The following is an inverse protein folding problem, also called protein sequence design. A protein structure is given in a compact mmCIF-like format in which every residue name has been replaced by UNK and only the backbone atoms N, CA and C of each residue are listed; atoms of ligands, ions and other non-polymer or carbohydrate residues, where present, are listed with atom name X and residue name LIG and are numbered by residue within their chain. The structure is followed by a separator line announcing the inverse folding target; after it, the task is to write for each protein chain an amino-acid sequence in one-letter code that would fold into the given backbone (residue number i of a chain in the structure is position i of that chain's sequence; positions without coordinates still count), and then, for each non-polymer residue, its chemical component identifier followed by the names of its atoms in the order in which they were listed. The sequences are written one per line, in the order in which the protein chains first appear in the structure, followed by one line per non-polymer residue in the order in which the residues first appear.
data_IF_889813004988
#
_entry.id   IF_889813004988
#
_cell.length_a   1.000
_cell.length_b   1.000
_cell.length_c   1.000
_cell.angle_alpha   90.00
_cell.angle_beta   90.00
_cell.angle_gamma   90.00
#
_symmetry.space_group_name_H-M   'P 1'
#
loop_
_entity.id
_entity.type
_entity.pdbx_description
1 polymer ?
#
# COMPACT_ATOMS: atom_id res chain seq x y z
N UNK A 1 -15.52 16.61 -13.76
CA UNK A 1 -16.08 15.66 -14.51
C UNK A 1 -16.40 14.35 -13.79
N UNK A 2 -15.62 14.29 -12.76
CA UNK A 2 -15.65 13.17 -11.94
C UNK A 2 -16.87 12.88 -11.35
N UNK A 3 -17.51 14.07 -10.90
CA UNK A 3 -18.35 14.36 -9.60
C UNK A 3 -19.81 14.37 -10.60
N UNK A 4 -19.75 14.93 -11.68
CA UNK A 4 -20.64 15.09 -12.71
C UNK A 4 -20.97 13.33 -13.38
N UNK A 5 -20.28 12.87 -13.25
CA UNK A 5 -20.58 11.42 -14.04
C UNK A 5 -20.54 10.33 -12.85
N UNK A 6 -20.50 10.80 -11.60
CA UNK A 6 -21.41 10.12 -10.32
C UNK A 6 -22.96 10.49 -9.94
N UNK A 7 -23.15 11.59 -10.85
CA UNK A 7 -24.67 12.07 -10.73
C UNK A 7 -25.79 11.11 -11.40
N UNK A 8 -24.62 10.46 -12.79
CA UNK A 8 -25.56 9.77 -14.03
C UNK A 8 -25.65 8.53 -13.27
N UNK A 9 -25.06 7.70 -12.12
CA UNK A 9 -25.39 6.42 -11.81
C UNK A 9 -27.02 6.09 -11.36
N UNK A 10 -27.55 6.94 -11.19
CA UNK A 10 -28.74 6.32 -10.51
C UNK A 10 -29.71 6.00 -11.91
N UNK A 11 -28.91 6.15 -13.27
CA UNK A 11 -29.78 6.03 -14.95
C UNK A 11 -29.33 5.59 -15.21
N UNK A 12 -27.93 4.88 -15.06
CA UNK A 12 -26.92 4.32 -15.71
C UNK A 12 -26.34 2.99 -15.16
N UNK A 13 -25.89 2.57 -15.80
CA UNK A 13 -24.90 1.43 -15.52
C UNK A 13 -23.30 1.78 -15.92
N UNK A 14 -22.53 1.87 -15.21
CA UNK A 14 -21.33 2.38 -15.01
C UNK A 14 -20.18 1.37 -14.77
N UNK A 15 -19.37 1.13 -15.88
CA UNK A 15 -18.33 0.01 -15.59
C UNK A 15 -17.15 1.26 -15.01
N UNK A 16 -16.29 0.75 -14.27
CA UNK A 16 -15.02 1.44 -14.21
C UNK A 16 -13.33 0.49 -14.18
N UNK A 17 -12.77 0.60 -15.36
CA UNK A 17 -11.21 -0.20 -15.44
C UNK A 17 -10.29 0.88 -14.96
N UNK A 18 -9.56 -0.14 -14.10
CA UNK A 18 -8.44 0.10 -13.65
C UNK A 18 -7.13 -0.83 -14.05
N UNK A 19 -5.86 -0.31 -14.67
CA UNK A 19 -5.11 -1.72 -14.81
C UNK A 19 -4.03 -2.33 -13.11
N UNK A 20 -4.46 -1.37 -11.99
CA UNK A 20 -3.83 -1.54 -10.69
C UNK A 20 -4.95 -1.06 -9.61
N UNK A 21 -6.16 -1.99 -9.28
CA UNK A 21 -6.94 -1.54 -8.74
C UNK A 21 -6.30 -0.53 -7.01
N UNK A 22 -6.25 0.80 -7.07
CA UNK A 22 -6.23 1.33 -6.06
C UNK A 22 -6.44 0.52 -4.68
N UNK A 23 -5.49 0.43 -4.11
CA UNK A 23 -5.90 0.52 -1.78
C UNK A 23 -6.93 0.56 -1.50
N UNK A 24 -7.38 1.70 -1.90
CA UNK A 24 -9.25 2.56 -1.89
C UNK A 24 -10.18 1.61 -2.68
N UNK A 25 -9.97 1.42 -3.95
CA UNK A 25 -11.01 0.61 -4.39
C UNK A 25 -11.32 -0.92 -3.58
N UNK A 26 -9.84 -1.64 -3.82
CA UNK A 26 -10.19 -2.83 -2.99
C UNK A 26 -10.28 -2.86 -1.90
N UNK A 27 -9.99 -1.80 -1.18
CA UNK A 27 -10.75 -1.68 0.36
C UNK A 27 -12.31 -1.50 0.54
N UNK A 28 -13.10 -0.59 -0.33
CA UNK A 28 -14.30 -1.11 -1.19
C UNK A 28 -14.80 -2.46 -1.28
N UNK A 29 -14.37 -3.00 -2.23
CA UNK A 29 -14.42 -4.48 -2.43
C UNK A 29 -14.72 -5.31 -1.03
N UNK A 30 -13.55 -5.33 -0.71
CA UNK A 30 -13.32 -5.67 0.88
C UNK A 30 -14.46 -5.97 1.94
N UNK A 31 -14.89 -4.46 1.72
CA UNK A 31 -16.30 -3.90 2.11
C UNK A 31 -17.67 -4.65 2.02
N UNK A 32 -17.55 -4.96 0.82
CA UNK A 32 -18.61 -5.71 -0.06
C UNK A 32 -19.55 -4.63 -0.15
N UNK A 33 -18.84 -2.75 -0.89
CA UNK A 33 -19.74 -2.21 -0.86
C UNK A 33 -19.61 -2.12 -3.05
N UNK A 34 -18.75 -2.57 -3.60
CA UNK A 34 -18.23 -2.41 -5.03
C UNK A 34 -18.10 -4.20 -5.45
N UNK A 35 -18.46 -4.82 -6.13
CA UNK A 35 -17.95 -5.98 -6.78
C UNK A 35 -16.92 -5.76 -8.08
N UNK A 36 -15.81 -6.42 -7.88
CA UNK A 36 -14.74 -6.23 -8.75
C UNK A 36 -14.37 -7.48 -9.46
N UNK A 37 -14.07 -7.69 -11.35
CA UNK A 37 -13.57 -8.53 -11.71
C UNK A 37 -12.52 -8.58 -12.11
N UNK A 38 -11.37 -9.80 -12.29
CA UNK A 38 -10.16 -9.36 -12.32
C UNK A 38 -10.09 -9.87 -13.72
N UNK A 39 -9.54 -9.36 -15.19
CA UNK A 39 -9.10 -10.47 -15.75
C UNK A 39 -7.71 -10.70 -15.70
N UNK A 40 -7.62 -12.17 -15.81
CA UNK A 40 -6.36 -12.69 -15.44
C UNK A 40 -5.71 -13.31 -16.79
N UNK A 41 -6.28 -13.40 -17.64
CA UNK A 41 -6.06 -14.02 -18.93
C UNK A 41 -5.32 -13.18 -19.67
N UNK A 42 -4.03 -13.09 -19.74
CA UNK A 42 -3.46 -12.48 -20.91
C UNK A 42 -3.75 -12.41 -22.24
N UNK A 43 -3.59 -11.59 -23.43
CA UNK A 43 -3.67 -11.57 -24.80
C UNK A 43 -2.75 -12.55 -25.36
N UNK A 44 -2.88 -13.79 -26.40
CA UNK A 44 -2.50 -14.12 -27.04
C UNK A 44 -0.91 -13.64 -27.58
N UNK A 45 0.12 -14.28 -27.20
CA UNK A 45 1.11 -13.76 -27.79
C UNK A 45 1.81 -12.75 -27.38
N UNK A 46 1.44 -12.07 -26.49
CA UNK A 46 2.11 -11.33 -25.22
C UNK A 46 3.33 -11.80 -24.33
N UNK A 47 4.37 -11.37 -24.62
CA UNK A 47 5.77 -12.01 -23.61
C UNK A 47 5.20 -10.80 -22.32
N UNK A 48 5.85 -11.76 -21.29
CA UNK A 48 6.09 -11.23 -19.71
C UNK A 48 7.21 -10.13 -19.76
N UNK A 49 7.25 -9.08 -19.47
CA UNK A 49 8.12 -7.95 -18.99
C UNK A 49 9.39 -8.41 -17.97
N UNK A 50 10.28 -9.00 -18.39
CA UNK A 50 11.80 -9.21 -17.36
C UNK A 50 11.73 -8.52 -16.69
N UNK A 51 11.78 -8.24 -15.61
CA UNK A 51 12.12 -7.59 -14.46
C UNK A 51 13.25 -7.84 -13.41
N UNK A 52 14.10 -6.60 -13.51
CA UNK A 52 15.57 -6.56 -12.65
C UNK A 52 15.71 -5.32 -12.03
N UNK A 53 16.06 -5.62 -10.71
CA UNK A 53 16.06 -5.11 -9.56
C UNK A 53 18.15 -5.05 -9.64
N UNK A 54 18.23 -3.93 -9.75
CA UNK A 54 19.65 -3.26 -9.86
C UNK A 54 20.42 -2.25 -9.18
N UNK A 55 21.66 -2.28 -8.97
CA UNK A 55 22.20 -0.96 -8.50
C UNK A 55 22.44 0.02 -9.46
N UNK A 56 22.84 0.92 -9.75
CA UNK A 56 23.29 1.64 -10.73
C UNK A 56 24.56 1.37 -11.55
N UNK A 57 24.46 0.59 -12.49
CA UNK A 57 25.39 -0.11 -12.93
C UNK A 57 26.05 0.64 -14.70
N UNK A 58 26.93 1.47 -14.95
CA UNK A 58 26.91 1.81 -16.06
C UNK A 58 27.12 0.59 -17.07
N UNK A 59 27.97 -0.31 -16.99
CA UNK A 59 27.92 -1.63 -17.87
C UNK A 59 26.74 -2.08 -18.17
N UNK A 60 25.87 -2.54 -17.01
CA UNK A 60 24.57 -2.83 -17.35
C UNK A 60 23.43 -2.01 -18.02
N UNK A 61 23.91 -0.41 -18.16
CA UNK A 61 23.03 0.31 -18.57
C UNK A 61 23.41 0.13 -20.10
N UNK A 62 24.68 0.42 -20.28
CA UNK A 62 25.54 0.10 -21.50
C UNK A 62 24.41 -0.87 -22.18
N UNK A 63 25.20 -2.34 -21.93
CA UNK A 63 24.81 -3.67 -22.73
C UNK A 63 23.33 -3.48 -22.88
N UNK A 64 22.23 -2.96 -22.24
CA UNK A 64 20.84 -3.04 -21.91
C UNK A 64 20.45 -1.94 -23.39
N UNK A 65 20.91 -1.21 -23.03
CA UNK A 65 20.64 -0.15 -24.55
C UNK A 65 21.08 -0.62 -25.98
N UNK A 66 22.76 -0.86 -25.68
CA UNK A 66 22.79 -1.41 -26.80
C UNK A 66 22.03 -2.45 -27.43
N UNK A 67 22.17 -3.77 -26.68
CA UNK A 67 20.88 -4.33 -27.31
C UNK A 67 19.45 -3.89 -27.43
N UNK A 68 19.07 -2.81 -27.36
CA UNK A 68 17.78 -2.42 -27.36
C UNK A 68 17.99 -1.88 -29.31
N UNK A 69 19.01 -1.38 -29.25
CA UNK A 69 19.17 -0.42 -30.03
C UNK A 69 19.60 -1.34 -31.20
N UNK A 70 20.63 -2.15 -30.93
CA UNK A 70 20.94 -3.29 -31.88
C UNK A 70 19.72 -3.89 -32.96
N UNK A 71 18.46 -4.03 -32.14
CA UNK A 71 17.51 -4.53 -32.41
C UNK A 71 16.03 -3.70 -33.52
N UNK A 72 16.34 -2.25 -33.08
CA UNK A 72 16.15 -1.49 -33.90
C UNK A 72 14.96 -0.91 -32.90
N UNK A 73 14.96 -0.91 -31.55
CA UNK A 73 14.30 -0.55 -30.53
C UNK A 73 14.79 0.92 -29.97
N UNK A 74 13.66 1.09 -28.80
CA UNK A 74 13.75 2.58 -28.15
C UNK A 74 14.15 1.99 -26.77
N UNK A 75 14.35 3.18 -26.38
CA UNK A 75 14.68 2.80 -24.44
C UNK A 75 13.75 4.06 -23.27
N UNK A 76 12.92 3.62 -22.58
CA UNK A 76 12.88 4.96 -21.92
C UNK A 76 13.56 4.54 -21.00
N UNK A 77 14.34 6.02 -19.84
CA UNK A 77 14.55 6.49 -19.23
C UNK A 77 13.63 7.17 -18.14
N UNK A 78 12.93 6.86 -16.48
CA UNK A 78 12.45 7.44 -15.98
C UNK A 78 12.89 7.78 -15.05
N UNK A 79 13.28 8.91 -14.51
CA UNK A 79 13.88 10.00 -13.48
C UNK A 79 12.69 10.90 -12.85
N UNK A 80 12.56 10.88 -11.59
CA UNK A 80 11.81 11.73 -10.78
C UNK A 80 11.80 12.73 -10.46
N UNK A 81 12.92 13.79 -11.03
CA UNK A 81 13.25 14.68 -10.44
C UNK A 81 13.99 15.40 -11.61
N UNK A 82 13.04 16.81 -11.66
CA UNK A 82 13.21 17.63 -12.87
C UNK A 82 14.63 18.34 -12.48
N UNK A 83 15.27 18.95 -11.41
CA UNK A 83 15.89 19.21 -10.88
C UNK A 83 17.35 19.11 -11.71
N UNK A 84 17.33 17.72 -11.20
CA UNK A 84 18.66 17.27 -11.68
C UNK A 84 18.60 15.95 -13.31
N UNK A 85 17.49 16.06 -14.22
CA UNK A 85 17.17 15.24 -15.01
C UNK A 85 18.51 15.36 -16.19
N UNK A 86 19.16 16.93 -16.20
CA UNK A 86 20.32 17.19 -17.32
C UNK A 86 21.19 16.38 -16.70
N UNK A 87 21.50 16.23 -15.07
CA UNK A 87 22.75 15.81 -14.92
C UNK A 87 22.50 14.09 -15.14
N UNK A 88 21.81 13.51 -15.54
CA UNK A 88 21.44 12.15 -15.66
C UNK A 88 21.36 11.86 -16.86
N UNK A 89 21.07 12.85 -17.74
CA UNK A 89 21.16 12.81 -19.19
C UNK A 89 22.72 12.89 -19.58
N UNK A 90 23.64 13.64 -19.08
CA UNK A 90 25.19 14.10 -19.40
C UNK A 90 25.67 12.45 -19.03
N UNK A 91 25.15 12.27 -17.41
CA UNK A 91 25.54 10.59 -17.30
C UNK A 91 25.30 9.49 -18.46
N UNK A 92 24.49 8.97 -19.07
CA UNK A 92 23.77 8.61 -19.93
C UNK A 92 24.64 9.11 -21.47
N UNK A 93 24.44 10.06 -21.87
CA UNK A 93 25.41 10.52 -23.15
C UNK A 93 26.89 9.57 -22.88
N UNK A 94 27.41 9.80 -21.80
CA UNK A 94 28.54 9.42 -21.30
C UNK A 94 28.97 7.67 -21.65
N UNK A 95 27.76 6.92 -21.17
CA UNK A 95 27.90 5.89 -21.14
C UNK A 95 27.44 5.35 -22.86
N UNK A 96 26.56 5.92 -23.37
CA UNK A 96 26.76 5.65 -24.72
C UNK A 96 26.73 6.77 -25.44
N UNK A 97 27.49 7.10 -25.87
CA UNK A 97 27.50 8.72 -26.72
C UNK A 97 27.01 8.65 -28.12
N UNK A 98 26.56 7.78 -28.72
CA UNK A 98 26.03 7.28 -30.02
C UNK A 98 24.85 6.87 -29.80
N UNK A 99 24.02 7.38 -28.72
CA UNK A 99 22.45 6.96 -28.79
C UNK A 99 22.04 8.45 -28.86
N UNK A 100 21.18 9.16 -29.26
CA UNK A 100 20.71 9.82 -29.16
C UNK A 100 19.16 10.20 -28.15
N UNK A 101 19.33 11.36 -27.36
CA UNK A 101 18.67 11.33 -26.13
C UNK A 101 17.94 12.86 -26.03
N UNK A 102 16.61 12.63 -26.12
CA UNK A 102 15.47 13.30 -25.51
C UNK A 102 15.22 13.59 -24.30
N UNK A 103 15.17 14.66 -23.74
CA UNK A 103 14.24 15.09 -22.25
C UNK A 103 13.14 15.53 -22.72
N UNK A 104 12.30 15.14 -21.56
CA UNK A 104 10.19 14.94 -21.70
C UNK A 104 10.18 15.48 -20.01
N UNK A 105 9.77 16.58 -19.39
CA UNK A 105 9.27 16.83 -18.16
C UNK A 105 8.18 17.54 -18.02
N UNK A 106 7.56 17.89 -17.06
CA UNK A 106 6.21 18.78 -16.89
C UNK A 106 6.30 20.16 -16.85
N UNK A 107 7.93 20.44 -16.80
CA UNK A 107 7.76 21.51 -16.90
C UNK A 107 8.25 22.59 -18.05
N UNK A 108 7.67 21.58 -19.27
CA UNK A 108 8.38 22.05 -20.95
C UNK A 108 6.61 22.17 -20.83
N UNK A 109 6.88 23.62 -21.99
CA UNK A 109 5.69 23.99 -23.37
C UNK A 109 4.94 22.88 -23.57
N UNK A 110 3.96 23.05 -23.64
CA UNK A 110 2.60 21.81 -24.44
C UNK A 110 3.06 21.31 -25.56
N UNK A 111 4.01 22.58 -26.66
CA UNK A 111 4.65 22.41 -27.61
C UNK A 111 6.03 21.80 -27.95
N UNK A 112 6.68 22.09 -26.54
CA UNK A 112 8.23 21.49 -26.80
C UNK A 112 8.08 20.23 -26.26
N UNK A 113 6.89 19.51 -25.01
CA UNK A 113 6.74 18.51 -25.28
C UNK A 113 6.31 17.37 -26.34
N UNK A 114 5.35 17.95 -26.91
CA UNK A 114 5.03 17.57 -28.19
C UNK A 114 5.80 17.19 -29.12
N UNK A 115 6.88 18.35 -29.41
CA UNK A 115 7.67 17.54 -30.09
C UNK A 115 8.40 16.96 -30.24
N UNK A 116 8.76 16.47 -28.74
CA UNK A 116 9.84 15.41 -28.26
C UNK A 116 9.10 14.23 -28.17
N UNK A 117 8.03 14.27 -28.08
CA UNK A 117 7.18 13.21 -28.32
C UNK A 117 6.89 12.68 -29.55
N UNK A 118 6.83 13.55 -30.34
CA UNK A 118 6.75 13.07 -32.15
C UNK A 118 8.03 12.67 -32.31
N UNK A 119 9.03 13.38 -32.08
CA UNK A 119 10.55 12.58 -32.60
C UNK A 119 10.96 11.43 -31.96
N UNK A 120 10.31 11.02 -30.64
CA UNK A 120 10.48 9.60 -29.97
C UNK A 120 9.35 8.92 -30.99
N UNK A 121 8.50 9.02 -30.69
CA UNK A 121 7.52 8.19 -31.83
C UNK A 121 7.95 7.96 -33.16
N UNK A 122 8.28 8.93 -33.67
CA UNK A 122 9.12 8.98 -35.06
C UNK A 122 10.26 7.91 -35.18
N UNK A 123 10.89 7.65 -33.99
CA UNK A 123 11.85 6.69 -34.03
C UNK A 123 13.42 7.13 -34.15
N UNK A 124 13.19 8.96 -34.48
CA UNK A 124 14.15 9.74 -34.47
C UNK A 124 15.56 9.65 -33.02
N UNK A 125 14.77 9.70 -32.33
CA UNK A 125 15.14 9.40 -30.86
C UNK A 125 15.78 8.51 -30.53
N UNK A 126 16.64 7.87 -30.00
CA UNK A 126 16.85 6.45 -29.06
C UNK A 126 16.17 5.80 -27.64
N UNK A 127 16.67 7.11 -26.77
CA UNK A 127 16.50 7.01 -25.61
C UNK A 127 15.47 8.54 -25.34
N UNK A 128 14.21 8.37 -24.41
CA UNK A 128 13.79 9.20 -24.20
C UNK A 128 13.79 9.45 -22.74
N UNK A 129 14.68 10.22 -22.02
CA UNK A 129 14.73 10.16 -20.67
C UNK A 129 13.59 11.44 -19.85
N UNK A 130 12.80 10.80 -19.25
CA UNK A 130 11.47 12.10 -18.93
C UNK A 130 10.96 11.76 -16.90
N UNK A 131 9.99 12.40 -16.72
CA UNK A 131 9.67 12.53 -15.57
C UNK A 131 8.50 11.22 -15.64
N UNK A 132 7.33 10.83 -14.95
CA UNK A 132 6.41 10.04 -14.60
C UNK A 132 5.31 10.60 -15.83
N UNK A 133 5.90 11.68 -16.71
CA UNK A 133 5.17 12.09 -17.71
C UNK A 133 4.78 10.52 -19.07
N UNK A 134 5.36 10.01 -18.79
CA UNK A 134 5.16 8.57 -19.43
C UNK A 134 3.69 7.89 -18.73
N UNK A 135 3.20 8.23 -18.16
CA UNK A 135 2.27 7.59 -16.96
C UNK A 135 0.62 8.18 -18.26
N UNK A 136 1.14 9.07 -19.17
CA UNK A 136 -0.33 9.47 -19.94
C UNK A 136 -1.08 9.05 -21.22
N UNK A 137 -0.27 7.65 -21.19
CA UNK A 137 -1.32 6.75 -22.00
C UNK A 137 -0.62 6.40 -23.37
N UNK A 138 0.53 6.66 -23.59
CA UNK A 138 1.20 6.97 -25.38
C UNK A 138 1.99 5.69 -25.54
N UNK A 139 1.01 4.68 -26.70
CA UNK A 139 1.58 3.38 -26.92
C UNK A 139 2.58 3.53 -27.94
N UNK A 140 3.69 3.02 -27.69
CA UNK A 140 5.28 3.16 -28.11
C UNK A 140 5.63 1.90 -28.43
N UNK A 141 5.07 1.13 -29.59
CA UNK A 141 5.59 -0.76 -29.78
C UNK A 141 6.71 -0.73 -29.75
N UNK A 142 7.97 0.40 -30.05
CA UNK A 142 9.59 0.13 -30.28
C UNK A 142 9.62 0.51 -29.33
N UNK A 143 9.21 0.68 -27.88
CA UNK A 143 10.14 1.04 -26.46
C UNK A 143 9.76 -0.25 -25.80
N UNK A 144 10.51 -1.53 -25.78
CA UNK A 144 10.84 -2.38 -25.17
C UNK A 144 11.99 -2.27 -24.26
N UNK A 145 12.56 -1.72 -23.83
CA UNK A 145 13.19 -1.23 -22.36
C UNK A 145 13.27 -0.19 -21.89
N UNK A 146 12.93 -0.40 -20.46
CA UNK A 146 12.62 0.64 -19.71
C UNK A 146 13.66 0.55 -18.32
N UNK A 147 14.37 1.74 -18.10
CA UNK A 147 14.85 2.19 -16.78
C UNK A 147 13.61 2.98 -15.71
N UNK A 148 14.12 2.60 -15.18
CA UNK A 148 13.28 3.52 -13.59
C UNK A 148 14.21 3.93 -12.58
N UNK A 149 14.77 5.00 -12.28
CA UNK A 149 16.14 5.01 -12.11
C UNK A 149 15.02 5.83 -10.19
N UNK A 150 16.22 5.79 -9.52
CA UNK A 150 15.71 5.47 -7.77
C UNK A 150 14.23 5.15 -7.98
N UNK A 151 14.31 4.05 -8.13
CA UNK A 151 13.05 2.63 -8.10
C UNK A 151 12.55 2.79 -6.76
N UNK A 152 13.26 2.37 -5.44
CA UNK A 152 13.13 2.52 -4.37
C UNK A 152 12.36 3.52 -3.92
N UNK A 153 12.38 5.06 -4.37
CA UNK A 153 11.19 6.14 -4.16
C UNK A 153 9.62 5.88 -4.61
N UNK A 154 9.98 4.86 -5.52
CA UNK A 154 8.46 4.58 -5.90
C UNK A 154 7.32 4.22 -5.41
N UNK A 155 5.93 4.28 -5.46
CA UNK A 155 4.78 3.40 -4.99
C UNK A 155 4.79 2.15 -5.55
N UNK A 156 4.43 1.27 -5.14
CA UNK A 156 4.29 -0.56 -6.15
C UNK A 156 3.56 -0.48 -7.31
N UNK A 157 2.73 0.33 -6.82
CA UNK A 157 1.40 0.68 -8.34
C UNK A 157 2.06 1.69 -9.44
N UNK A 158 2.77 2.43 -8.89
CA UNK A 158 3.52 3.44 -10.29
C UNK A 158 4.86 2.29 -10.41
N UNK A 159 5.37 1.68 -10.00
CA UNK A 159 6.47 0.56 -10.63
C UNK A 159 6.07 -0.25 -11.45
N UNK A 160 4.12 -0.46 -11.45
CA UNK A 160 3.62 -1.57 -12.34
C UNK A 160 2.91 -0.99 -13.54
N UNK A 161 2.71 0.32 -13.14
CA UNK A 161 1.96 1.17 -13.97
C UNK A 161 3.40 1.58 -14.98
N UNK A 162 4.55 2.09 -14.68
CA UNK A 162 5.60 2.21 -15.54
C UNK A 162 6.52 0.69 -16.46
N UNK A 163 6.50 -0.19 -15.69
CA UNK A 163 6.68 -1.26 -15.96
C UNK A 163 5.55 -1.55 -17.49
N UNK A 164 4.40 -1.46 -17.24
CA UNK A 164 3.15 -1.72 -18.15
C UNK A 164 3.45 -0.81 -19.44
N UNK A 165 4.41 0.09 -19.24
CA UNK A 165 4.89 1.03 -20.58
C UNK A 165 5.80 0.51 -21.83
N UNK A 166 6.25 -0.82 -21.55
CA UNK A 166 6.84 -1.83 -22.65
C UNK A 166 6.16 -2.97 -22.45
N UNK A 167 6.93 -3.65 -23.78
CA UNK A 167 6.28 -4.97 -23.76
C UNK A 167 4.73 -4.89 -24.32
N UNK A 168 4.56 -4.31 -25.31
CA UNK A 168 3.25 -4.15 -26.20
C UNK A 168 3.65 -4.85 -27.51
N UNK A 169 4.59 -4.94 -28.03
CA UNK A 169 5.20 -5.65 -29.33
C UNK A 169 5.06 -7.43 -28.71
N UNK A 170 5.58 -7.91 -29.90
CA UNK A 170 6.16 -9.36 -30.33
C UNK A 170 7.41 -9.36 -29.75
N UNK A 171 8.21 -8.16 -29.57
CA UNK A 171 9.88 -8.07 -28.54
C UNK A 171 9.59 -8.87 -27.03
N UNK A 172 10.77 -9.52 -27.31
CA UNK A 172 10.66 -9.73 -25.44
C UNK A 172 11.29 -8.17 -24.79
N UNK A 173 10.43 -7.49 -23.41
CA UNK A 173 10.34 -6.74 -23.22
C UNK A 173 11.18 -6.74 -21.66
N UNK A 174 11.93 -5.67 -21.28
CA UNK A 174 12.89 -5.45 -20.35
C UNK A 174 12.45 -4.06 -19.37
N UNK A 175 12.39 -4.32 -17.73
CA UNK A 175 12.35 -3.22 -16.75
C UNK A 175 13.24 -3.28 -16.18
N UNK A 176 14.33 -2.60 -15.98
CA UNK A 176 15.62 -2.26 -14.93
C UNK A 176 14.67 -1.19 -14.12
N UNK A 177 14.95 -1.59 -12.89
CA UNK A 177 14.70 -0.86 -11.44
C UNK A 177 15.61 -0.45 -10.57
N UNK A 178 15.91 0.49 -10.81
CA UNK A 178 17.49 1.00 -10.38
C UNK A 178 17.84 1.67 -9.09
N UNK A 179 18.49 1.62 -8.25
CA UNK A 179 18.45 1.78 -6.80
C UNK A 179 20.20 2.77 -6.88
N UNK A 180 20.16 3.31 -6.63
CA UNK A 180 21.53 4.06 -5.59
C UNK A 180 22.49 3.22 -5.84
N UNK A 181 24.04 3.84 -5.88
CA UNK A 181 24.72 2.74 -5.32
C UNK A 181 24.79 2.38 -4.08
N UNK A 182 24.45 4.01 -3.56
CA UNK A 182 25.57 4.22 -2.01
C UNK A 182 23.32 4.06 -1.04
N UNK A 183 22.83 3.89 -1.61
CA UNK A 183 21.35 4.17 -0.74
C UNK A 183 21.07 2.73 -0.29
N UNK A 184 20.80 3.26 1.41
CA UNK A 184 20.30 2.06 2.18
C UNK A 184 18.54 1.66 2.07
N UNK A 185 18.88 0.65 1.50
CA UNK A 185 17.26 0.53 1.08
C UNK A 185 16.22 -0.16 2.48
N UNK A 186 15.24 1.10 2.54
CA UNK A 186 14.27 0.90 3.67
C UNK A 186 13.40 -0.66 3.83
N UNK A 187 13.28 -1.50 4.53
CA UNK A 187 12.80 -2.91 4.94
C UNK A 187 11.59 -2.66 3.56
N UNK A 188 10.97 -1.59 3.84
CA UNK A 188 9.51 -0.98 3.21
C UNK A 188 9.77 -1.36 1.40
N UNK A 189 11.04 -0.31 1.27
CA UNK A 189 10.99 -0.31 -0.34
C UNK A 189 12.00 -1.57 -0.86
N UNK A 190 12.49 -2.36 0.00
CA UNK A 190 13.12 -4.24 -0.45
C UNK A 190 11.86 -4.72 -0.69
N UNK A 191 10.42 -4.58 0.31
CA UNK A 191 9.57 -5.49 0.05
C UNK A 191 9.20 -4.79 -1.16
N UNK A 192 8.73 -4.12 -1.58
CA UNK A 192 8.07 -3.64 -2.84
C UNK A 192 9.14 -3.57 -4.34
N UNK A 193 10.45 -3.57 -4.07
CA UNK A 193 11.23 -4.08 -5.40
C UNK A 193 11.35 -5.68 -5.44
N UNK A 194 11.21 -6.50 -4.32
CA UNK A 194 11.07 -7.65 -4.48
C UNK A 194 9.49 -8.23 -5.19
N UNK A 195 8.22 -7.90 -4.54
CA UNK A 195 6.95 -7.98 -5.04
C UNK A 195 6.62 -7.74 -6.47
N UNK A 196 7.74 -6.32 -7.11
CA UNK A 196 7.22 -6.08 -8.42
C UNK A 196 8.19 -7.20 -9.35
N UNK A 197 9.74 -7.40 -8.77
CA UNK A 197 9.99 -8.64 -9.94
C UNK A 197 9.52 -9.87 -9.33
N UNK A 198 8.97 -10.98 -8.32
CA UNK A 198 8.07 -11.68 -8.22
C UNK A 198 7.02 -11.78 -9.28
N UNK A 199 6.19 -10.86 -8.83
CA UNK A 199 5.05 -10.67 -9.77
C UNK A 199 5.09 -9.75 -11.26
N UNK A 200 6.23 -10.80 -11.84
CA UNK A 200 6.23 -10.37 -13.38
C UNK A 200 5.30 -10.68 -14.71
N UNK A 201 4.42 -11.97 -14.02
CA UNK A 201 3.59 -12.48 -14.74
C UNK A 201 2.33 -11.57 -15.48
N UNK A 202 1.72 -11.44 -16.32
CA UNK A 202 0.73 -10.64 -16.85
C UNK A 202 -0.54 -10.86 -16.06
N UNK A 203 -1.61 -9.49 -15.76
CA UNK A 203 -2.02 -9.71 -15.08
C UNK A 203 -2.02 -9.46 -13.91
N UNK A 204 -0.66 -10.15 -13.47
CA UNK A 204 -0.54 -9.34 -11.91
C UNK A 204 -0.88 -8.25 -10.65
N UNK A 205 -1.29 -7.09 -11.91
CA UNK A 205 -2.03 -5.86 -11.52
C UNK A 205 -2.95 -5.93 -10.15
N UNK A 206 -3.36 -7.37 -10.02
CA UNK A 206 -4.15 -7.54 -8.65
C UNK A 206 -3.52 -7.98 -7.34
N UNK A 207 -3.06 -9.18 -7.43
CA UNK A 207 -2.18 -9.51 -7.28
C UNK A 207 -0.77 -8.32 -6.46
N UNK A 208 -0.42 -7.47 -7.29
CA UNK A 208 0.50 -6.44 -6.53
C UNK A 208 -0.37 -5.92 -5.94
N UNK A 209 -1.38 -5.44 -6.04
CA UNK A 209 -2.85 -4.48 -4.93
C UNK A 209 -2.93 -5.33 -3.89
N UNK A 210 -2.86 -6.43 -3.55
CA UNK A 210 -2.96 -7.14 -2.50
C UNK A 210 -1.41 -6.93 -1.86
N UNK A 211 -0.39 -7.38 -2.25
CA UNK A 211 0.85 -7.35 -1.83
C UNK A 211 1.07 -6.01 -1.38
N UNK A 212 0.93 -4.66 -2.18
CA UNK A 212 1.07 -3.22 -1.31
C UNK A 212 0.36 -3.04 -0.08
N UNK A 213 -1.17 -4.04 -0.38
CA UNK A 213 -1.88 -3.77 1.52
C UNK A 213 -1.00 -4.39 2.16
N UNK A 214 -0.64 -5.79 1.56
CA UNK A 214 0.43 -6.57 2.96
C UNK A 214 1.46 -5.98 3.28
N UNK A 215 2.11 -5.22 2.22
CA UNK A 215 3.37 -4.55 2.61
C UNK A 215 3.19 -3.17 3.40
N UNK A 216 1.93 -2.73 3.63
CA UNK A 216 1.96 -1.45 4.86
C UNK A 216 1.83 -1.81 5.57
N UNK A 217 1.27 -2.79 5.71
CA UNK A 217 0.94 -3.72 6.66
C UNK A 217 -0.28 -4.11 7.79
N UNK A 218 -0.80 -4.92 8.37
CA UNK A 218 -1.69 -6.13 8.76
C UNK A 218 -2.79 -4.62 9.66
N UNK A 219 -1.85 -3.74 10.51
CA UNK A 219 -2.16 -2.92 11.08
C UNK A 219 -2.94 -1.55 10.69
N UNK A 220 -2.84 -1.89 9.05
CA UNK A 220 -3.17 -0.60 7.97
C UNK A 220 -4.36 -1.28 7.07
N UNK A 221 -4.23 -2.69 7.11
CA UNK A 221 -5.33 -3.03 6.71
C UNK A 221 -6.63 -3.18 7.31
N UNK A 222 -6.48 -3.50 9.02
CA UNK A 222 -7.44 -3.04 9.68
C UNK A 222 -7.73 -1.81 10.55
N UNK A 223 -6.78 -1.42 10.52
CA UNK A 223 -7.03 0.29 11.04
C UNK A 223 -7.22 1.80 9.96
N UNK A 224 -7.60 2.24 10.52
CA UNK A 224 -8.41 3.44 9.55
C UNK A 224 -7.32 4.88 9.06
N UNK A 225 -6.03 4.63 9.20
CA UNK A 225 -4.63 5.15 9.04
C UNK A 225 -4.20 4.71 7.87
N UNK A 226 -4.44 5.30 6.54
CA UNK A 226 -3.28 5.58 5.53
C UNK A 226 -2.55 6.34 5.66
N UNK A 227 -1.43 6.07 6.06
CA UNK A 227 -0.53 7.39 5.88
C UNK A 227 0.43 8.43 4.83
N UNK A 228 -0.41 9.44 4.34
CA UNK A 228 -0.70 10.38 3.81
C UNK A 228 -1.61 11.86 3.60
N UNK A 229 -1.33 12.06 4.34
CA UNK A 229 -1.32 14.31 4.02
C UNK A 229 -2.55 14.34 3.54
N UNK A 230 -3.77 14.84 4.33
CA UNK A 230 -4.94 15.98 4.70
C UNK A 230 -6.09 15.66 3.62
N UNK A 231 -6.05 15.04 2.86
CA UNK A 231 -6.94 14.38 1.78
C UNK A 231 -7.62 13.72 2.18
N UNK A 232 -6.95 12.67 3.32
CA UNK A 232 -7.89 11.65 3.30
C UNK A 232 -8.62 10.97 4.15
N UNK A 233 -9.14 12.47 5.49
CA UNK A 233 -9.65 12.78 6.49
C UNK A 233 -11.19 12.35 5.71
N UNK A 234 -11.13 13.42 4.88
CA UNK A 234 -12.92 13.47 4.16
C UNK A 234 -13.17 11.99 3.51
N UNK A 235 -11.97 11.22 3.35
CA UNK A 235 -12.50 10.03 2.62
C UNK A 235 -13.06 8.66 3.25
N UNK A 236 -11.96 8.73 4.68
CA UNK A 236 -12.41 7.75 5.58
C UNK A 236 -13.68 7.83 6.12
N UNK A 237 -14.36 8.89 6.65
CA UNK A 237 -15.28 9.61 6.97
C UNK A 237 -16.38 9.46 5.84
N UNK A 238 -16.21 9.25 4.72
CA UNK A 238 -17.39 9.05 3.71
C UNK A 238 -17.46 7.86 3.78
N UNK A 239 -16.75 6.78 3.47
CA UNK A 239 -16.86 5.11 3.62
C UNK A 239 -17.65 4.82 4.64
N UNK A 240 -16.85 5.45 6.02
CA UNK A 240 -17.65 4.58 7.27
C UNK A 240 -19.17 5.16 7.05
N UNK A 241 -19.96 6.70 6.39
CA UNK A 241 -21.07 7.00 6.77
C UNK A 241 -22.33 6.48 5.64
N UNK A 242 -20.98 5.77 4.03
CA UNK A 242 -21.64 5.16 3.72
C UNK A 242 -22.20 3.59 4.10
N UNK A 243 -20.76 2.96 4.41
CA UNK A 243 -21.69 1.64 5.40
C UNK A 243 -22.34 2.16 6.34
N UNK A 244 -22.37 2.81 7.05
CA UNK A 244 -23.49 3.08 8.11
C UNK A 244 -24.70 3.03 7.71
N UNK A 245 -24.91 3.77 6.17
CA UNK A 245 -26.01 3.84 5.53
C UNK A 245 -26.38 2.51 4.72
N UNK A 246 -25.28 2.37 4.15
CA UNK A 246 -25.83 0.76 3.61
C UNK A 246 -26.56 0.00 5.10
N UNK A 247 -25.74 -0.47 5.86
CA UNK A 247 -26.44 -1.07 6.91
C UNK A 247 -27.66 -0.67 7.65
N UNK A 248 -27.95 0.80 7.76
CA UNK A 248 -29.26 0.74 7.91
C UNK A 248 -30.27 0.60 6.63
N UNK A 249 -29.98 0.58 5.94
CA UNK A 249 -30.51 -0.04 4.97
C UNK A 249 -31.11 -1.37 4.63
N UNK A 250 -29.62 -2.17 4.68
CA UNK A 250 -30.31 -3.69 5.20
C UNK A 250 -30.86 -4.23 6.64
N UNK A 251 -30.64 -3.08 7.45
CA UNK A 251 -31.48 -3.44 8.98
C UNK A 251 -30.59 -4.56 9.42
N UNK A 252 -29.34 -4.13 9.18
CA UNK A 252 -28.28 -5.31 10.11
C UNK A 252 -27.84 -4.16 11.34
N UNK A 253 -27.19 -4.72 12.74
CA UNK A 253 -26.85 -4.61 13.26
C UNK A 253 -26.13 -3.54 13.98
N UNK A 254 -26.09 -1.89 14.23
CA UNK A 254 -25.16 -1.10 14.03
C UNK A 254 -23.74 -2.09 14.91
N UNK A 255 -23.23 -3.06 14.66
CA UNK A 255 -21.47 -2.92 14.77
C UNK A 255 -20.43 -2.22 14.32
N UNK A 256 -19.45 -1.38 14.65
CA UNK A 256 -18.93 -1.09 14.33
C UNK A 256 -17.44 -1.44 14.97
N UNK A 257 -16.67 -2.44 14.00
CA UNK A 257 -15.45 -2.62 14.26
C UNK A 257 -14.74 -2.34 15.13
N UNK A 258 -13.99 -2.82 16.15
CA UNK A 258 -12.85 -1.96 16.24
C UNK A 258 -12.07 -1.27 15.70
N UNK A 259 -11.89 0.12 15.76
CA UNK A 259 -10.69 0.82 14.71
C UNK A 259 -9.58 1.39 15.21
N UNK A 260 -9.06 0.07 15.55
CA UNK A 260 -7.43 0.48 16.21
C UNK A 260 -6.51 0.12 15.26
N UNK A 261 -5.39 1.05 15.44
CA UNK A 261 -4.11 1.00 14.40
C UNK A 261 -3.33 0.15 14.99
N UNK A 262 -2.73 -1.04 14.85
CA UNK A 262 -1.74 -1.59 15.02
C UNK A 262 -0.24 -1.25 14.34
N UNK A 263 0.71 -0.33 14.61
CA UNK A 263 1.37 -0.64 13.36
C UNK A 263 2.84 -1.12 14.42
N UNK A 264 3.43 -2.46 14.23
CA UNK A 264 4.20 -3.06 15.23
C UNK A 264 5.06 -4.03 13.96
N UNK A 265 6.44 -4.28 13.94
CA UNK A 265 7.60 -4.82 12.70
C UNK A 265 6.79 -6.41 13.39
N UNK A 266 6.89 -6.55 12.09
CA UNK A 266 6.43 -8.44 11.59
C UNK A 266 5.53 -8.49 10.33
N UNK A 267 5.91 -9.56 9.56
CA UNK A 267 4.94 -10.38 8.55
C UNK A 267 4.06 -10.64 9.02
N UNK A 268 3.05 -10.01 8.40
CA UNK A 268 1.72 -10.26 9.00
C UNK A 268 0.27 -10.58 7.30
N UNK A 269 0.37 -11.73 6.78
CA UNK A 269 -0.32 -11.51 5.50
C UNK A 269 -0.73 -13.80 5.46
N UNK A 270 -1.58 -13.74 4.26
CA UNK A 270 -2.65 -14.73 4.12
C UNK A 270 -1.34 -14.82 2.91
N UNK A 271 -0.08 -16.52 2.72
CA UNK A 271 0.47 -16.51 1.44
C UNK A 271 0.17 -17.05 0.67
N UNK A 272 0.37 -16.86 -0.47
CA UNK A 272 -0.80 -17.52 -1.95
C UNK A 272 -0.61 -18.97 -1.71
N UNK A 273 0.04 -19.83 -1.57
CA UNK A 273 0.69 -21.18 -1.25
C UNK A 273 -0.25 -21.54 -0.44
N UNK A 274 -0.73 -20.92 0.71
CA UNK A 274 -1.98 -21.38 2.00
C UNK A 274 -3.26 -21.25 1.03
N UNK A 275 -3.55 -19.96 0.47
CA UNK A 275 -4.89 -19.84 0.43
C UNK A 275 -4.87 -19.35 -1.54
N UNK A 276 -4.38 -20.33 -2.34
CA UNK A 276 -4.16 -19.82 -3.54
C UNK A 276 -5.65 -18.81 -4.38
N UNK A 277 -6.93 -19.51 -3.53
CA UNK A 277 -8.01 -18.41 -4.19
C UNK A 277 -8.40 -17.00 -3.66
N UNK A 278 -7.78 -16.26 -4.44
CA UNK A 278 -8.31 -14.62 -4.35
C UNK A 278 -9.15 -14.33 -3.53
N UNK A 279 -10.09 -14.75 -4.05
CA UNK A 279 -11.86 -14.79 -3.58
C UNK A 279 -11.85 -15.21 -1.77
N UNK A 280 -11.61 -16.27 -1.73
CA UNK A 280 -11.52 -16.59 -0.32
C UNK A 280 -10.18 -16.09 0.34
N UNK A 281 -8.95 -15.23 -0.07
CA UNK A 281 -8.41 -14.71 0.52
C UNK A 281 -8.93 -13.12 1.64
N UNK A 282 -9.55 -12.69 -0.34
CA UNK A 282 -10.40 -11.53 0.64
C UNK A 282 -11.88 -11.51 1.80
N UNK A 283 -12.27 -12.76 1.22
CA UNK A 283 -13.31 -13.07 2.60
C UNK A 283 -12.26 -12.96 3.73
N UNK A 284 -11.47 -13.55 3.96
CA UNK A 284 -10.74 -14.03 5.22
C UNK A 284 -10.17 -12.90 6.06
N UNK A 285 -9.67 -11.82 4.75
CA UNK A 285 -9.46 -10.34 5.29
C UNK A 285 -10.39 -9.76 5.99
N UNK A 286 -11.45 -9.70 4.97
CA UNK A 286 -12.96 -9.17 5.84
C UNK A 286 -13.73 -9.53 7.38
N UNK A 287 -13.55 -10.59 7.06
CA UNK A 287 -14.17 -11.56 7.90
C UNK A 287 -13.62 -10.86 9.31
N UNK A 288 -12.17 -11.35 9.38
CA UNK A 288 -10.99 -10.91 10.46
C UNK A 288 -11.18 -9.30 10.50
N UNK A 289 -10.90 -8.22 9.80
CA UNK A 289 -11.52 -7.25 10.16
C UNK A 289 -12.32 -7.09 10.63
N UNK A 290 -14.01 -7.47 10.68
CA UNK A 290 -15.03 -7.14 11.53
C UNK A 290 -14.80 -8.51 12.73
N UNK A 291 -13.87 -8.83 13.19
CA UNK A 291 -13.97 -9.59 14.50
C UNK A 291 -13.96 -8.81 15.52
N UNK A 292 -14.80 -8.98 16.57
CA UNK A 292 -15.01 -8.06 17.95
C UNK A 292 -14.73 -9.17 19.26
N UNK A 293 -14.54 -10.02 19.09
CA UNK A 293 -13.52 -10.72 20.06
C UNK A 293 -12.59 -11.95 19.50
N UNK A 294 -11.91 -13.17 20.14
CA UNK A 294 -11.39 -14.10 20.45
C UNK A 294 -11.87 -15.41 19.95
N UNK A 295 -13.02 -15.16 20.27
CA UNK A 295 -13.52 -16.69 19.59
C UNK A 295 -13.84 -16.21 18.36
N UNK A 296 -13.94 -15.36 18.01
CA UNK A 296 -14.70 -14.96 16.58
C UNK A 296 -13.47 -15.88 15.41
N UNK A 297 -12.14 -15.18 16.15
CA UNK A 297 -11.10 -15.30 15.32
C UNK A 297 -10.02 -16.96 15.85
N UNK A 298 -10.62 -17.48 16.93
CA UNK A 298 -10.44 -18.97 17.02
C UNK A 298 -11.20 -20.03 15.92
N UNK A 299 -12.57 -19.23 15.85
CA UNK A 299 -13.53 -20.28 14.30
C UNK A 299 -13.15 -20.18 13.49
N UNK A 300 -11.99 -18.81 12.78
CA UNK A 300 -11.86 -18.29 11.56
C UNK A 300 -10.44 -19.10 11.71
N UNK A 301 -9.55 -19.17 12.27
CA UNK A 301 -8.20 -20.05 12.65
C UNK A 301 -8.67 -21.60 12.72
N UNK A 302 -9.35 -22.08 13.03
CA UNK A 302 -10.27 -23.69 13.41
C UNK A 302 -10.44 -23.65 11.51
N UNK A 303 -11.01 -22.52 11.26
CA UNK A 303 -12.10 -23.17 9.38
C UNK A 303 -10.69 -23.10 8.51
N UNK A 304 -10.01 -22.05 8.98
CA UNK A 304 -8.34 -22.49 7.97
C UNK A 304 -7.86 -23.48 7.95
N UNK A 305 -7.38 -24.20 9.33
CA UNK A 305 -7.09 -25.37 9.88
C UNK A 305 -7.54 -26.21 8.76
N UNK A 306 -8.70 -26.88 8.49
CA UNK A 306 -9.78 -27.92 8.54
C UNK A 306 -9.61 -27.52 6.74
N UNK A 307 -9.62 -26.23 6.22
CA UNK A 307 -9.73 -26.16 5.05
C UNK A 307 -8.18 -26.10 3.88
N UNK A 308 -7.38 -25.29 4.73
CA UNK A 308 -6.45 -25.20 3.78
C UNK A 308 -5.32 -26.02 4.64
N UNK A 309 -5.13 -26.76 5.71
CA UNK A 309 -4.00 -27.65 6.88
C UNK A 309 -3.17 -26.23 7.22
N UNK A 310 -2.29 -26.04 8.16
CA UNK A 310 -1.57 -25.93 8.97
C UNK A 310 -0.92 -24.12 8.56
N UNK A 311 -1.68 -23.55 9.73
CA UNK A 311 -1.61 -22.03 8.92
C UNK A 311 0.29 -21.87 9.28
N UNK A 312 0.64 -20.85 8.03
CA UNK A 312 2.13 -20.26 8.32
C UNK A 312 2.55 -19.48 9.55
N UNK A 313 3.59 -19.04 9.29
CA UNK A 313 3.91 -18.40 10.35
C UNK A 313 3.57 -16.99 10.64
N UNK A 314 3.36 -16.48 8.67
CA UNK A 314 2.58 -15.30 8.60
C UNK A 314 1.41 -14.84 8.77
N UNK A 315 0.11 -16.05 8.56
CA UNK A 315 -1.34 -16.08 8.74
C UNK A 315 -1.31 -16.19 10.31
N UNK A 316 -0.33 -17.14 11.26
CA UNK A 316 -0.49 -16.70 12.64
C UNK A 316 -0.26 -15.72 12.93
N UNK A 317 0.43 -15.00 13.04
CA UNK A 317 0.92 -13.36 12.88
C UNK A 317 -0.14 -12.52 12.83
N UNK A 318 -1.00 -12.84 11.64
CA UNK A 318 -1.90 -12.03 10.99
C UNK A 318 -3.02 -11.98 12.41
N UNK A 319 -3.15 -13.51 12.72
CA UNK A 319 -4.00 -14.20 13.81
C UNK A 319 -3.89 -13.01 15.16
N UNK A 320 -2.81 -12.64 15.63
CA UNK A 320 -2.69 -12.76 16.87
C UNK A 320 -2.62 -11.05 16.24
N UNK A 321 -1.86 -10.20 15.37
CA UNK A 321 -1.89 -9.05 14.96
C UNK A 321 -4.11 -8.24 15.30
N UNK A 322 -4.91 -9.52 15.21
CA UNK A 322 -6.02 -9.05 15.45
C UNK A 322 -6.38 -9.61 16.71
N UNK A 323 -6.13 -9.99 17.34
CA UNK A 323 -6.28 -9.98 18.74
C UNK A 323 -5.73 -9.04 19.44
N UNK A 324 -4.81 -8.65 19.06
CA UNK A 324 -4.33 -7.04 19.90
C UNK A 324 -5.07 -6.25 19.14
N UNK A 325 -5.50 -6.07 18.38
CA UNK A 325 -6.68 -5.02 17.82
C UNK A 325 -7.86 -5.07 18.58
N UNK A 326 -8.62 -6.25 18.99
CA UNK A 326 -9.95 -6.37 19.82
C UNK A 326 -9.18 -6.32 21.31
N UNK A 327 -8.01 -6.76 21.60
CA UNK A 327 -8.19 -6.13 22.85
C UNK A 327 -7.11 -4.69 22.95
N UNK A 328 -6.93 -4.05 22.40
CA UNK A 328 -6.23 -2.39 22.59
C UNK A 328 -8.28 -1.93 22.24
N UNK A 329 -9.14 -2.02 21.24
CA UNK A 329 -10.04 -1.72 21.34
C UNK A 329 -10.91 -1.44 22.96
N UNK A 330 -10.95 -2.59 23.40
CA UNK A 330 -11.48 -3.03 24.56
C UNK A 330 -10.79 -2.08 25.65
N UNK A 331 -9.79 -1.72 26.01
CA UNK A 331 -8.99 -0.73 26.39
C UNK A 331 -9.48 0.87 26.20
N UNK A 332 -9.98 0.89 25.26
CA UNK A 332 -9.86 2.24 24.35
C UNK A 332 -8.42 3.28 24.06
N UNK A 333 -7.61 2.11 23.53
CA UNK A 333 -6.70 2.43 22.64
C UNK A 333 -7.28 2.80 20.92
N UNK A 334 -6.74 3.90 20.67
CA UNK A 334 -7.12 3.81 19.21
C UNK A 334 -5.62 3.49 18.45
N UNK A 335 -4.55 3.74 18.60
CA UNK A 335 -3.07 3.30 17.88
C UNK A 335 -2.23 2.63 19.35
N UNK A 336 -1.67 2.11 18.16
CA UNK A 336 -0.49 1.10 18.87
C UNK A 336 0.74 1.34 17.94
N UNK A 337 1.78 2.05 18.63
CA UNK A 337 3.20 2.34 17.38
C UNK A 337 4.19 2.22 17.78
N UNK A 338 5.42 2.11 16.76
CA UNK A 338 6.62 2.08 17.64
C UNK A 338 6.86 3.59 17.50
N UNK A 339 7.46 4.33 18.23
CA UNK A 339 7.90 5.80 18.30
C UNK A 339 9.03 6.04 19.28
N UNK A 340 10.42 6.80 18.90
CA UNK A 340 11.78 6.40 19.59
C UNK A 340 11.99 5.37 20.43
N UNK A 341 12.20 4.45 19.66
CA UNK A 341 12.51 3.23 20.81
C UNK A 341 11.22 2.36 21.88
N UNK A 342 10.10 3.14 22.12
CA UNK A 342 9.61 2.82 22.91
C UNK A 342 8.23 2.70 22.17
N UNK A 343 7.14 2.11 22.54
CA UNK A 343 5.44 1.86 22.71
C UNK A 343 4.98 2.73 22.88
N UNK A 344 4.39 3.67 21.54
CA UNK A 344 3.49 4.56 22.12
C UNK A 344 1.99 4.35 21.93
N UNK A 345 1.16 4.18 22.78
CA UNK A 345 -0.38 4.07 22.95
C UNK A 345 -1.17 5.28 22.65
N UNK A 346 -2.13 5.07 21.64
CA UNK A 346 -3.03 7.05 21.68
C UNK A 346 -3.89 6.14 22.15
N UNK A 347 -4.88 6.89 22.69
CA UNK A 347 -5.87 6.03 23.79
C UNK A 347 -6.96 6.99 23.80
N UNK A 348 -8.39 6.95 23.63
CA UNK A 348 -9.37 7.35 24.32
C UNK A 348 -9.94 7.96 25.64
N UNK A 349 -9.89 6.64 25.99
CA UNK A 349 -10.42 5.83 27.38
C UNK A 349 -8.89 6.46 28.37
N UNK A 350 -9.21 7.54 29.49
CA UNK A 350 -8.50 7.52 30.23
C UNK A 350 -8.55 6.64 31.55
N UNK A 351 -9.71 6.66 31.94
CA UNK A 351 -10.04 5.43 33.33
C UNK A 351 -9.43 4.00 33.06
N UNK A 352 -9.62 3.73 31.46
CA UNK A 352 -9.40 2.35 31.34
C UNK A 352 -7.83 2.10 31.19
N UNK A 353 -6.99 3.41 30.77
CA UNK A 353 -5.43 3.81 31.07
C UNK A 353 -4.87 3.34 32.43
N UNK A 354 -5.46 4.06 33.32
CA UNK A 354 -5.46 4.48 34.82
C UNK A 354 -5.23 2.68 35.44
N UNK A 355 -6.68 2.34 35.11
CA UNK A 355 -6.97 1.30 35.54
C UNK A 355 -5.93 0.09 35.06
N UNK A 356 -5.40 -0.37 33.72
CA UNK A 356 -4.48 -1.19 33.22
C UNK A 356 -3.08 -1.17 34.09
N UNK A 357 -2.53 0.78 34.16
CA UNK A 357 -1.36 0.78 34.71
C UNK A 357 -1.34 0.38 36.29
N UNK A 358 -2.80 0.35 37.04
CA UNK A 358 -3.10 0.16 38.27
C UNK A 358 -3.02 -1.17 38.84
N UNK A 359 -3.98 -2.38 38.01
CA UNK A 359 -4.33 -3.71 37.92
C UNK A 359 -3.69 -4.70 37.03
N UNK A 360 -3.46 -3.91 35.87
CA UNK A 360 -3.02 -4.62 35.01
C UNK A 360 -0.54 -5.79 35.33
N UNK A 361 -0.91 -6.36 34.30
CA UNK A 361 0.55 -7.29 34.20
C UNK A 361 1.41 -5.84 34.54
N UNK A 362 2.55 -6.65 35.32
CA UNK A 362 3.63 -6.60 35.82
C UNK A 362 4.69 -5.26 35.19
N UNK A 363 4.71 -5.29 33.44
CA UNK A 363 5.09 -4.28 32.49
C UNK A 363 3.95 -3.02 32.21
N UNK A 364 2.54 -3.25 32.83
CA UNK A 364 1.63 -2.01 32.25
C UNK A 364 2.51 -0.84 33.37
N UNK A 365 2.79 -1.10 34.73
CA UNK A 365 3.47 -0.78 35.71
C UNK A 365 4.59 0.30 35.36
N UNK A 366 4.92 0.42 34.00
CA UNK A 366 6.07 0.78 33.61
C UNK A 366 5.54 1.89 32.53
N UNK A 367 4.22 1.79 32.13
CA UNK A 367 3.54 3.08 31.45
C UNK A 367 3.63 4.23 32.27
N UNK A 368 3.84 4.87 31.09
CA UNK A 368 4.25 6.82 31.12
C UNK A 368 3.40 7.22 30.52
N UNK A 369 2.31 8.00 31.37
CA UNK A 369 1.33 8.26 30.71
C UNK A 369 1.55 10.03 30.49
N UNK A 370 1.73 10.12 29.44
CA UNK A 370 2.32 11.66 29.47
C UNK A 370 1.28 12.79 29.18
N UNK A 371 0.09 12.62 28.55
CA UNK A 371 -1.06 13.58 28.58
C UNK A 371 -2.55 12.53 28.28
N UNK A 372 -3.71 13.40 28.06
CA UNK A 372 -5.10 12.65 27.72
C UNK A 372 -5.26 11.42 26.71
N UNK A 373 -4.04 11.82 25.73
CA UNK A 373 -3.99 10.32 24.79
C UNK A 373 -3.41 9.57 24.78
N UNK A 374 -1.75 10.20 25.14
CA UNK A 374 -0.73 9.09 24.97
C UNK A 374 -0.09 8.78 26.06
N UNK A 375 0.28 7.85 25.88
CA UNK A 375 1.15 6.98 26.83
C UNK A 375 2.26 6.44 26.46
N UNK A 376 3.37 5.84 26.96
CA UNK A 376 4.63 5.40 26.01
C UNK A 376 5.14 4.58 27.23
N UNK A 377 5.70 2.96 26.74
CA UNK A 377 5.93 2.12 27.59
C UNK A 377 7.34 1.82 26.62
N UNK A 378 8.54 1.69 27.49
CA UNK A 378 9.54 1.34 27.54
C UNK A 378 9.86 -0.13 27.17
N UNK A 379 10.61 -0.57 26.00
CA UNK A 379 10.71 -1.81 25.63
C UNK A 379 12.32 -1.70 25.54
N UNK A 380 12.77 -2.97 26.16
CA UNK A 380 14.25 -3.68 25.53
C UNK A 380 14.31 -3.51 24.21
N UNK A 381 15.94 -3.44 23.88
CA UNK A 381 15.92 -3.59 22.35
C UNK A 381 16.27 -4.97 21.89
N UNK A 382 16.15 -5.74 22.77
CA UNK A 382 16.58 -7.04 21.97
C UNK A 382 14.66 -7.65 22.13
N UNK A 383 13.79 -6.98 22.14
CA UNK A 383 12.50 -7.53 22.17
C UNK A 383 11.83 -6.28 20.52
N UNK A 384 12.59 -5.32 20.53
CA UNK A 384 12.22 -4.95 18.80
C UNK A 384 12.59 -6.06 18.13
N UNK A 385 13.58 -6.48 18.48
CA UNK A 385 14.50 -7.51 16.92
C UNK A 385 13.63 -8.79 16.81
N UNK A 386 12.92 -9.08 17.84
CA UNK A 386 11.98 -10.47 17.78
C UNK A 386 10.73 -9.92 17.66
N UNK A 387 10.03 -10.36 16.43
CA UNK A 387 8.45 -9.88 16.36
C UNK A 387 7.67 -10.88 17.32
N UNK A 388 8.14 -12.05 17.69
CA UNK A 388 6.62 -12.78 17.92
C UNK A 388 7.56 -12.39 19.51
N UNK A 389 8.11 -12.15 20.28
CA UNK A 389 8.26 -12.14 21.50
C UNK A 389 8.04 -10.49 21.53
N UNK A 390 7.67 -9.47 20.78
CA UNK A 390 7.06 -8.28 20.80
C UNK A 390 5.90 -8.00 21.14
N UNK A 391 5.30 -9.08 19.93
CA UNK A 391 3.88 -9.33 20.05
C UNK A 391 3.36 -10.29 21.21
N UNK A 392 3.85 -10.91 21.22
CA UNK A 392 3.45 -11.78 22.81
C UNK A 392 4.01 -10.75 24.19
N UNK A 393 4.45 -9.73 24.24
CA UNK A 393 4.78 -8.90 25.43
C UNK A 393 3.54 -7.84 25.16
N UNK A 394 3.25 -7.61 24.22
CA UNK A 394 2.24 -6.58 23.37
C UNK A 394 0.56 -7.22 24.14
N UNK A 395 0.01 -8.63 23.32
CA UNK A 395 -0.65 -9.11 24.24
C UNK A 395 -0.56 -9.29 25.89
N UNK A 396 0.59 -9.26 26.37
CA UNK A 396 0.23 -9.59 27.80
C UNK A 396 0.28 -8.44 28.49
N UNK A 397 0.45 -7.11 27.54
CA UNK A 397 -0.02 -6.03 28.62
C UNK A 397 -1.38 -5.61 27.84
N UNK A 398 -1.80 -5.93 27.13
CA UNK A 398 -3.07 -5.45 26.84
C UNK A 398 -4.09 -6.35 27.52
N UNK A 399 -3.70 -7.33 28.29
CA UNK A 399 -4.67 -8.55 28.65
C UNK A 399 -5.72 -7.92 29.74
N UNK A 400 -6.75 -7.77 29.46
CA UNK A 400 -7.45 -6.71 30.43
C UNK A 400 -7.91 -7.99 31.87
N UNK A 401 -7.82 -7.03 32.80
CA UNK A 401 -7.99 -7.72 34.36
C UNK A 401 -9.55 -8.47 34.46
N UNK A 402 -10.40 -7.98 33.58
CA UNK A 402 -11.25 -8.72 33.10
C UNK A 402 -11.90 -8.09 32.05
N UNK A 403 -12.60 -9.05 31.42
CA UNK A 403 -12.87 -9.15 30.05
C UNK A 403 -14.47 -7.90 30.37
N UNK A 404 -13.91 -7.11 30.01
CA UNK A 404 -15.14 -5.91 29.46
C UNK A 404 -15.24 -5.57 27.79
N UNK A 405 -17.24 -5.84 27.62
CA UNK A 405 -17.22 -5.80 26.45
C UNK A 405 -17.10 -4.25 25.38
N UNK A 406 -16.96 -4.47 24.66
CA UNK A 406 -16.49 -3.00 23.66
C UNK A 406 -17.51 -2.27 23.82
N UNK A 407 -16.98 -0.95 24.10
CA UNK A 407 -17.65 0.20 24.27
C UNK A 407 -17.72 1.03 22.94
N UNK A 408 -18.65 1.51 22.29
CA UNK A 408 -18.36 2.14 20.83
C UNK A 408 -18.03 3.79 21.25
N UNK A 409 -16.74 4.34 20.50
CA UNK A 409 -17.09 5.71 20.54
C UNK A 409 -18.17 7.05 20.42
N UNK A 410 -18.18 7.77 21.32
CA UNK A 410 -19.51 8.50 21.32
C UNK A 410 -19.07 9.24 20.34
N UNK A 411 -19.74 9.73 19.17
CA UNK A 411 -19.89 10.88 18.60
C UNK A 411 -19.35 12.02 18.40
N UNK A 412 -18.41 12.03 17.78
CA UNK A 412 -18.02 13.47 17.87
C UNK A 412 -18.66 14.67 17.81
N UNK A 413 -18.93 15.61 19.01
CA UNK A 413 -20.25 16.62 19.22
C UNK A 413 -19.53 17.81 18.16
N UNK A 414 -20.12 17.88 17.36
CA UNK A 414 -20.25 18.70 15.99
C UNK A 414 -21.04 19.87 16.57
N UNK A 415 -21.46 19.82 17.51
CA UNK A 415 -22.09 21.65 18.05
C UNK A 415 -21.02 22.58 18.87
N UNK A 416 -19.87 22.55 18.32
CA UNK A 416 -19.23 23.60 19.33
C UNK A 416 -18.36 24.55 18.17
N UNK A 417 -19.19 24.85 17.40
CA UNK A 417 -18.13 25.97 16.39
C UNK A 417 -19.49 27.07 15.70
N UNK A 418 -20.39 27.12 16.49
CA UNK A 418 -21.44 28.09 16.24
C UNK A 418 -21.53 28.93 17.22
N UNK A 419 -20.87 30.06 17.11
CA UNK A 419 -21.88 30.93 17.77
C UNK A 419 -20.25 31.89 19.16
N UNK A 420 -19.70 32.69 18.30
CA UNK A 420 -19.47 34.06 18.81
C UNK A 420 -18.38 34.87 18.15
N UNK A 421 -19.38 35.67 17.37
CA UNK A 421 -18.51 37.13 17.36
C UNK A 421 -19.46 38.04 16.37
N UNK A 422 -20.66 38.15 17.16
CA UNK A 422 -21.18 39.44 16.80
C UNK A 422 -21.44 40.38 17.78
N UNK A 423 -20.77 41.16 17.82
CA UNK A 423 -21.06 42.40 18.78
C UNK A 423 -20.81 43.95 17.55
N UNK A 424 -21.93 45.00 18.52
CA UNK A 424 -21.99 46.02 17.59
C UNK A 424 -21.58 46.33 16.31
#
# INVERSE_FOLDING_TARGET
VKERLKSLRTSVDVLTMTATPIPRTLHMSMLGIRDISSLATPPANRLAVETRVSRWDASLIRHAIDRELARGGQVFFVHNRIHDIHTVAHRLSQIVPEATIAIGHGRLSESELEDVMLTFVAGTTDILLATTIIESGLDIPNANTIFIDESDAYGLADLHQLRGRVGRSHHRAYCYMLVDETAHLTSTAARRLRAIQEFSSMGAGFSLAMRDLEIRGAGNLLGTQQSGHIATVGYELYCRLLEQSVRGIKSMPPAEPPQVTIDLPGEAWLPRDFIPDFRTKIDVYRRLSRTMDDAQIDDLAAELLDRFGPLPAESKRLMEFARLRVAAAALGIDSVTREAGMLALRYHDRSAMESLKATGPAAARLLRIVDHRTAYLPVENAVWTDSERLLQAVRTLLRPARARPYSPRPPADLTRHTGKDARP
#
